data_IF_359368680377
#
_entry.id   IF_359368680377
#
_cell.length_a   1.000
_cell.length_b   1.000
_cell.length_c   1.000
_cell.angle_alpha   90.00
_cell.angle_beta   90.00
_cell.angle_gamma   90.00
#
_symmetry.space_group_name_H-M   'P 1'
#
loop_
_entity.id
_entity.type
_entity.pdbx_description
1 polymer ?
#
# COMPACT_ATOMS: atom_id res chain seq x y z
N UNK A 1 -30.48 3.42 21.01
CA UNK A 1 -29.23 4.65 21.26
C UNK A 1 -27.76 4.73 21.92
N UNK A 2 -27.44 3.16 21.75
CA UNK A 2 -25.52 3.18 21.45
C UNK A 2 -24.97 3.32 20.39
N UNK A 3 -25.98 3.17 18.79
CA UNK A 3 -25.81 2.98 17.38
C UNK A 3 -25.61 4.06 16.54
N UNK A 4 -26.25 5.29 17.57
CA UNK A 4 -26.65 6.10 16.56
C UNK A 4 -24.82 7.51 17.03
N UNK A 5 -24.70 6.76 18.21
CA UNK A 5 -23.39 7.63 19.18
C UNK A 5 -21.85 7.05 18.62
N UNK A 6 -21.92 5.89 18.03
CA UNK A 6 -20.96 5.10 17.25
C UNK A 6 -20.87 5.48 15.67
N UNK A 7 -21.95 5.99 15.14
CA UNK A 7 -22.06 6.46 13.63
C UNK A 7 -21.53 7.81 13.75
N UNK A 8 -22.21 8.65 15.10
CA UNK A 8 -21.50 9.82 14.73
C UNK A 8 -19.92 10.24 15.16
N UNK A 9 -19.59 9.43 16.05
CA UNK A 9 -18.01 9.64 16.28
C UNK A 9 -17.32 9.35 14.60
N UNK A 10 -17.95 7.99 14.23
CA UNK A 10 -17.34 7.20 12.73
C UNK A 10 -17.45 8.78 11.35
N UNK A 11 -18.62 9.26 11.95
CA UNK A 11 -18.56 10.47 10.63
C UNK A 11 -17.49 12.12 11.07
N UNK A 12 -17.51 11.74 12.46
CA UNK A 12 -16.95 13.30 12.99
C UNK A 12 -15.30 13.24 12.47
N UNK A 13 -14.79 11.84 12.29
CA UNK A 13 -13.24 10.93 11.84
C UNK A 13 -12.95 10.93 10.91
N UNK A 14 -14.17 10.43 9.75
CA UNK A 14 -13.77 10.19 8.87
C UNK A 14 -13.31 11.34 7.74
N UNK A 15 -13.47 12.58 7.77
CA UNK A 15 -13.21 14.07 7.18
C UNK A 15 -11.86 14.27 7.57
N UNK A 16 -11.51 14.29 8.77
CA UNK A 16 -10.51 14.91 9.87
C UNK A 16 -8.91 14.31 9.60
N UNK A 17 -8.99 13.27 9.51
CA UNK A 17 -7.67 12.29 9.63
C UNK A 17 -7.69 11.33 8.31
N UNK A 18 -6.84 11.74 7.19
CA UNK A 18 -6.99 10.85 5.98
C UNK A 18 -5.37 9.98 5.63
N UNK A 19 -5.12 8.43 5.71
CA UNK A 19 -3.67 8.27 5.34
C UNK A 19 -3.84 8.13 3.50
N UNK A 20 -3.14 8.12 3.08
CA UNK A 20 -2.68 7.32 1.64
C UNK A 20 -2.74 6.17 2.21
N UNK A 21 -3.57 4.97 1.29
CA UNK A 21 -3.09 3.80 1.26
C UNK A 21 -1.60 3.31 0.82
N UNK A 22 -0.88 2.24 1.46
CA UNK A 22 0.39 1.83 1.07
C UNK A 22 0.56 1.80 -0.35
N UNK A 23 -0.20 1.16 -1.51
CA UNK A 23 -0.22 1.12 -2.56
C UNK A 23 -0.52 2.10 -3.38
N UNK A 24 -1.24 3.21 -3.12
CA UNK A 24 -1.80 3.99 -4.01
C UNK A 24 -0.84 4.97 -4.23
N UNK A 25 -0.81 5.95 -5.09
CA UNK A 25 -0.08 6.90 -5.54
C UNK A 25 -0.77 8.13 -6.07
N UNK A 26 -0.31 9.29 -5.99
CA UNK A 26 -0.62 10.63 -6.32
C UNK A 26 -0.30 10.91 -8.23
N UNK A 27 -0.94 11.21 -8.96
CA UNK A 27 -0.81 11.60 -10.30
C UNK A 27 -0.25 13.11 -10.38
N UNK A 28 -0.23 12.90 -11.39
CA UNK A 28 0.72 14.83 -12.18
C UNK A 28 -0.23 15.44 -11.87
N UNK A 29 -2.03 15.39 -11.75
CA UNK A 29 -2.91 16.35 -11.62
C UNK A 29 -3.28 16.51 -10.26
N UNK A 30 -2.79 15.63 -9.52
CA UNK A 30 -3.09 15.57 -7.95
C UNK A 30 -4.41 14.59 -7.50
N UNK A 31 -4.49 13.68 -9.02
CA UNK A 31 -5.60 12.69 -8.32
C UNK A 31 -4.74 11.32 -7.59
N UNK A 32 -5.74 10.59 -6.92
CA UNK A 32 -5.22 9.13 -6.53
C UNK A 32 -5.75 8.32 -6.66
N UNK A 33 -4.63 7.56 -7.07
CA UNK A 33 -4.05 6.15 -8.17
C UNK A 33 -4.64 4.83 -7.57
N UNK A 34 -4.70 3.90 -7.87
CA UNK A 34 -4.81 2.92 -7.63
C UNK A 34 -4.61 1.60 -8.30
N UNK A 35 -3.22 0.75 -7.73
CA UNK A 35 -2.83 -0.34 -8.55
C UNK A 35 -4.24 -1.61 -8.72
N UNK A 36 -4.36 -1.83 -9.89
CA UNK A 36 -4.62 -2.92 -10.06
C UNK A 36 -4.07 -3.90 -10.91
N UNK A 37 -4.24 -5.63 -11.22
CA UNK A 37 -3.63 -6.12 -12.35
C UNK A 37 -4.62 -6.58 -13.40
N UNK A 38 -3.92 -6.52 -14.35
CA UNK A 38 -4.61 -6.46 -15.67
C UNK A 38 -4.87 -8.18 -15.91
N UNK A 39 -6.45 -8.32 -16.29
CA UNK A 39 -6.95 -9.79 -16.64
C UNK A 39 -6.98 -9.68 -18.11
N UNK A 40 -6.53 -10.57 -18.77
CA UNK A 40 -6.97 -10.91 -20.34
C UNK A 40 -7.15 -12.60 -20.36
N UNK A 41 -8.18 -12.70 -20.89
CA UNK A 41 -9.42 -13.70 -21.40
C UNK A 41 -9.35 -14.67 -20.11
N UNK A 42 -9.64 -13.98 -19.15
CA UNK A 42 -10.05 -14.71 -17.67
C UNK A 42 -8.73 -15.11 -16.78
N UNK A 43 -7.51 -14.99 -17.48
CA UNK A 43 -5.88 -15.03 -16.99
C UNK A 43 -5.25 -13.65 -16.37
N UNK A 44 -5.21 -13.80 -15.13
CA UNK A 44 -4.75 -12.84 -14.39
C UNK A 44 -3.26 -12.47 -14.65
N UNK A 45 -2.79 -11.52 -15.49
CA UNK A 45 -1.32 -10.83 -15.67
C UNK A 45 -0.84 -10.19 -14.41
N UNK A 46 0.43 -10.06 -14.70
CA UNK A 46 1.85 -9.62 -13.57
C UNK A 46 1.60 -7.87 -13.81
N UNK A 47 0.91 -7.54 -15.06
CA UNK A 47 1.35 -6.49 -15.25
C UNK A 47 0.12 -5.47 -14.83
N UNK A 48 0.46 -4.55 -13.64
CA UNK A 48 -0.06 -3.31 -13.11
C UNK A 48 -0.26 -2.47 -13.68
N UNK A 49 -1.32 -1.94 -13.88
CA UNK A 49 -2.39 -0.72 -13.87
C UNK A 49 -2.76 -0.02 -13.09
N UNK A 50 -2.60 1.37 -13.44
CA UNK A 50 -2.83 2.43 -12.21
C UNK A 50 -4.18 2.95 -13.16
N UNK A 51 -5.14 3.08 -11.64
CA UNK A 51 -6.39 3.53 -12.52
C UNK A 51 -7.04 4.68 -11.48
N UNK A 52 -7.58 5.84 -11.54
CA UNK A 52 -8.30 6.72 -11.17
C UNK A 52 -9.32 6.54 -10.55
N UNK A 53 -10.11 6.75 -9.14
CA UNK A 53 -12.11 7.11 -8.99
C UNK A 53 -12.45 7.57 -10.33
N UNK A 54 -12.12 7.96 -11.27
CA UNK A 54 -13.14 8.52 -12.23
C UNK A 54 -13.33 7.26 -13.27
N UNK A 55 -11.89 6.45 -13.57
CA UNK A 55 -11.65 5.84 -14.73
C UNK A 55 -12.09 4.19 -14.01
N UNK A 56 -12.13 4.17 -12.90
CA UNK A 56 -12.70 2.34 -11.98
C UNK A 56 -13.81 1.92 -12.74
N UNK A 57 -14.94 3.09 -12.82
CA UNK A 57 -16.16 2.74 -12.89
C UNK A 57 -16.64 2.18 -14.06
N UNK A 58 -15.78 2.61 -15.07
CA UNK A 58 -15.45 1.57 -16.62
C UNK A 58 -15.14 0.16 -16.62
N UNK A 59 -14.54 -0.18 -15.49
CA UNK A 59 -13.96 -1.48 -15.67
C UNK A 59 -14.18 -2.29 -14.84
N UNK A 60 -14.36 -3.75 -15.23
CA UNK A 60 -14.95 -5.14 -14.29
C UNK A 60 -13.47 -5.33 -13.19
N UNK A 61 -13.93 -5.03 -12.09
CA UNK A 61 -12.99 -5.68 -11.22
C UNK A 61 -13.09 -6.52 -10.24
N UNK A 62 -12.56 -7.96 -10.51
CA UNK A 62 -12.20 -8.94 -9.55
C UNK A 62 -12.02 -8.50 -8.35
N UNK A 63 -12.33 -9.43 -6.85
CA UNK A 63 -11.88 -9.38 -5.91
C UNK A 63 -10.83 -9.70 -6.01
N UNK A 64 -9.78 -9.34 -4.83
CA UNK A 64 -8.47 -10.13 -4.06
C UNK A 64 -8.43 -11.30 -4.13
N UNK A 65 -9.74 -11.77 -3.25
CA UNK A 65 -9.90 -13.22 -2.72
C UNK A 65 -10.27 -14.03 -3.73
N UNK A 66 -10.77 -14.09 -4.72
CA UNK A 66 -11.23 -14.66 -5.65
C UNK A 66 -10.07 -15.57 -6.21
N UNK A 67 -10.86 -17.09 -6.37
CA UNK A 67 -9.47 -18.26 -6.53
C UNK A 67 -8.90 -18.49 -8.06
N UNK A 68 -7.69 -18.74 -8.24
CA UNK A 68 -6.88 -18.41 -9.19
C UNK A 68 -5.86 -19.77 -8.97
N UNK A 69 -6.27 -20.25 -10.36
CA UNK A 69 -4.90 -21.68 -10.20
C UNK A 69 -3.60 -21.05 -10.57
N UNK A 70 -3.02 -22.33 -10.54
CA UNK A 70 -1.18 -21.96 -10.75
C UNK A 70 -1.03 -21.29 -12.24
N UNK A 71 -1.54 -21.55 -13.01
CA UNK A 71 -1.63 -20.64 -14.32
C UNK A 71 -2.22 -19.13 -14.22
N UNK A 72 -2.56 -18.65 -13.20
CA UNK A 72 -3.21 -17.41 -13.18
C UNK A 72 -4.82 -17.47 -13.72
N UNK A 73 -5.03 -18.64 -13.96
CA UNK A 73 -6.78 -18.30 -14.34
C UNK A 73 -7.80 -18.62 -13.24
N UNK A 74 -8.65 -17.68 -13.47
CA UNK A 74 -10.03 -17.98 -12.71
C UNK A 74 -10.46 -19.59 -12.22
N UNK A 75 -10.48 -20.20 -11.52
CA UNK A 75 -10.89 -21.54 -11.68
C UNK A 75 -12.64 -21.33 -11.23
N UNK A 76 -13.68 -20.43 -11.28
CA UNK A 76 -14.67 -20.52 -10.32
C UNK A 76 -15.36 -20.15 -11.89
N UNK A 77 -16.62 -20.29 -12.12
CA UNK A 77 -17.43 -19.95 -13.59
C UNK A 77 -18.04 -18.77 -13.25
N UNK A 78 -17.72 -18.75 -11.78
CA UNK A 78 -18.93 -17.30 -11.31
C UNK A 78 -17.88 -16.21 -10.48
N UNK A 79 -17.53 -15.36 -10.99
CA UNK A 79 -16.37 -14.47 -10.12
C UNK A 79 -17.46 -13.07 -9.29
N UNK A 80 -16.78 -13.12 -7.90
CA UNK A 80 -17.12 -11.91 -7.35
C UNK A 80 -16.58 -10.73 -7.59
N UNK A 81 -16.95 -9.48 -8.83
CA UNK A 81 -16.72 -8.37 -9.40
C UNK A 81 -17.22 -7.23 -8.73
N UNK A 82 -16.30 -6.24 -8.59
CA UNK A 82 -17.10 -4.53 -8.47
C UNK A 82 -16.93 -4.18 -9.97
N UNK A 83 -18.33 -3.71 -9.99
CA UNK A 83 -18.47 -3.13 -10.96
C UNK A 83 -19.36 -1.58 -11.19
N UNK A 84 -19.24 -0.36 -11.25
CA UNK A 84 -19.90 0.72 -10.87
C UNK A 84 -20.02 0.77 -9.37
N UNK A 85 -19.76 0.42 -8.25
CA UNK A 85 -19.91 0.25 -7.44
C UNK A 85 -20.90 -0.29 -6.77
N UNK A 86 -21.23 -1.53 -7.20
CA UNK A 86 -22.32 -2.56 -7.08
C UNK A 86 -20.89 -3.93 -7.28
N UNK A 87 -21.79 -5.00 -6.46
CA UNK A 87 -20.86 -5.78 -6.51
C UNK A 87 -21.69 -7.34 -7.03
N UNK A 88 -21.50 -7.72 -7.69
CA UNK A 88 -22.07 -8.26 -9.00
C UNK A 88 -21.02 -10.12 -9.26
N UNK A 89 -21.70 -11.26 -9.54
CA UNK A 89 -21.31 -12.20 -10.09
C UNK A 89 -21.00 -12.18 -11.31
N UNK A 90 -20.16 -12.36 -11.80
CA UNK A 90 -20.19 -12.20 -13.68
C UNK A 90 -19.30 -13.16 -14.05
N UNK A 91 -19.04 -13.67 -15.24
CA UNK A 91 -18.09 -14.46 -15.77
C UNK A 91 -16.74 -14.27 -15.80
N UNK A 92 -15.73 -14.70 -15.50
CA UNK A 92 -13.84 -14.77 -16.23
C UNK A 92 -14.04 -14.00 -17.13
N UNK A 93 -14.48 -14.22 -18.32
CA UNK A 93 -14.18 -13.66 -19.48
C UNK A 93 -14.35 -12.10 -19.64
N UNK A 94 -15.20 -11.32 -18.80
CA UNK A 94 -15.69 -10.15 -19.04
C UNK A 94 -14.91 -9.53 -17.83
N UNK A 95 -14.25 -10.00 -16.93
CA UNK A 95 -13.08 -9.25 -16.18
C UNK A 95 -11.86 -8.66 -16.30
N UNK A 96 -11.62 -7.47 -16.59
CA UNK A 96 -10.66 -6.55 -17.18
C UNK A 96 -9.70 -6.26 -15.86
N UNK A 97 -9.75 -6.19 -14.90
CA UNK A 97 -9.28 -5.86 -13.88
C UNK A 97 -9.03 -6.95 -12.67
N UNK A 98 -7.88 -7.04 -11.53
CA UNK A 98 -8.05 -7.86 -10.06
C UNK A 98 -7.55 -6.54 -9.33
N UNK A 99 -7.93 -6.52 -8.06
CA UNK A 99 -7.28 -6.23 -7.27
C UNK A 99 -6.07 -6.94 -6.96
N UNK A 100 -5.20 -5.88 -6.27
CA UNK A 100 -3.97 -6.39 -5.63
C UNK A 100 -4.05 -7.20 -4.22
N UNK A 101 -3.23 -7.27 -3.45
CA UNK A 101 -3.82 -8.45 -2.31
C UNK A 101 -4.33 -7.26 -1.14
N UNK A 102 -5.23 -7.80 0.23
CA UNK A 102 -5.46 -7.03 1.12
C UNK A 102 -4.50 -5.88 2.09
N UNK A 103 -3.49 -5.93 1.76
CA UNK A 103 -3.05 -4.86 2.23
C UNK A 103 -2.89 -3.67 1.66
N UNK A 104 -3.63 -3.95 0.08
CA UNK A 104 -3.66 -2.47 -0.17
C UNK A 104 -4.44 -1.64 0.68
N UNK A 105 -5.22 -1.95 1.47
CA UNK A 105 -6.22 -1.25 2.38
C UNK A 105 -5.53 -0.29 3.53
N UNK A 106 -4.51 -0.78 4.03
CA UNK A 106 -3.55 -0.11 5.64
C UNK A 106 -2.81 0.66 4.60
N UNK A 107 -3.62 1.73 5.68
CA UNK A 107 -2.17 3.05 5.60
C UNK A 107 -0.60 2.60 6.04
N UNK A 108 0.68 3.44 5.46
CA UNK A 108 2.20 3.05 5.99
C UNK A 108 2.21 2.37 7.76
N UNK A 109 1.72 3.75 8.16
CA UNK A 109 1.36 3.85 9.33
C UNK A 109 0.98 2.23 9.85
N UNK A 110 -0.46 1.81 9.60
CA UNK A 110 -0.73 0.79 10.05
C UNK A 110 0.07 -0.78 9.74
N UNK A 111 0.56 -0.76 8.63
CA UNK A 111 1.61 -1.63 8.08
C UNK A 111 2.69 -1.28 8.47
N UNK A 112 2.80 -0.88 9.58
CA UNK A 112 4.36 -1.08 10.35
C UNK A 112 3.81 -1.60 11.97
N UNK A 113 2.51 -1.51 11.86
CA UNK A 113 1.96 -2.63 13.79
C UNK A 113 2.39 -4.06 13.09
N UNK A 114 3.53 -4.66 13.84
CA UNK A 114 3.47 -5.81 13.75
C UNK A 114 2.01 -6.50 14.58
N UNK A 115 1.66 -8.13 13.91
CA UNK A 115 0.43 -8.64 14.53
C UNK A 115 -0.99 -8.06 14.18
N UNK A 116 -0.94 -6.83 13.41
CA UNK A 116 -2.24 -5.99 13.24
C UNK A 116 -3.25 -6.87 12.79
N UNK A 117 -3.59 -7.95 12.53
CA UNK A 117 -4.53 -8.54 12.52
C UNK A 117 -5.39 -9.37 13.62
N UNK A 118 -4.39 -9.22 14.54
CA UNK A 118 -4.52 -9.56 16.09
C UNK A 118 -5.09 -8.56 17.08
N UNK A 119 -4.94 -7.32 16.43
CA UNK A 119 -5.46 -5.68 17.62
C UNK A 119 -6.48 -5.52 17.26
N UNK A 120 -7.76 -4.87 17.97
CA UNK A 120 -9.03 -3.79 17.89
C UNK A 120 -8.60 -2.94 17.49
N UNK A 121 -9.47 -2.68 16.56
CA UNK A 121 -9.25 -1.14 15.54
C UNK A 121 -9.18 -0.37 15.94
N UNK A 122 -9.80 0.61 17.48
CA UNK A 122 -9.29 1.16 18.16
C UNK A 122 -8.34 1.68 18.73
N UNK A 123 -7.44 0.35 19.21
CA UNK A 123 -6.18 0.41 19.67
C UNK A 123 -5.16 1.23 18.03
N UNK A 124 -5.17 -0.58 17.54
CA UNK A 124 -4.29 0.17 15.94
C UNK A 124 -4.61 1.31 15.36
N UNK A 125 -6.05 1.87 15.72
CA UNK A 125 -5.96 3.55 15.17
C UNK A 125 -5.16 4.38 16.01
N UNK A 126 -5.01 4.20 17.65
CA UNK A 126 -4.43 4.66 18.31
C UNK A 126 -2.82 4.69 18.23
N UNK A 127 -2.55 3.73 18.01
CA UNK A 127 -0.84 3.37 17.67
C UNK A 127 -0.63 3.73 16.51
N UNK A 128 -1.25 3.71 15.22
CA UNK A 128 -0.90 4.50 14.57
C UNK A 128 -0.86 6.24 14.07
N UNK A 129 -1.16 6.85 15.45
CA UNK A 129 -1.17 8.18 15.54
C UNK A 129 -0.19 8.43 16.87
N UNK A 130 0.06 7.29 17.12
CA UNK A 130 1.21 7.68 18.73
C UNK A 130 2.95 7.33 17.55
N UNK A 131 2.55 6.78 16.51
CA UNK A 131 3.94 6.66 15.93
C UNK A 131 3.91 7.68 14.74
N UNK A 132 3.42 8.75 14.68
CA UNK A 132 3.56 10.19 14.08
C UNK A 132 4.06 10.88 15.08
N UNK A 133 4.08 10.67 16.17
CA UNK A 133 4.68 11.57 17.40
C UNK A 133 6.07 10.64 17.72
N UNK A 134 6.48 9.94 17.70
CA UNK A 134 7.89 9.47 17.79
C UNK A 134 9.04 10.21 17.95
N UNK A 135 10.19 10.36 18.46
CA UNK A 135 10.87 10.51 19.17
C UNK A 135 11.89 9.96 19.12
N UNK A 136 13.60 10.06 17.90
CA UNK A 136 14.70 9.70 17.68
C UNK A 136 15.41 8.89 19.36
N UNK A 137 15.61 8.07 19.92
CA UNK A 137 16.37 7.95 20.82
C UNK A 137 18.11 8.23 20.69
N UNK A 138 18.59 8.50 21.70
CA UNK A 138 20.47 8.78 21.75
C UNK A 138 20.90 7.48 20.96
N UNK A 139 20.60 6.06 21.07
CA UNK A 139 21.24 5.21 20.51
C UNK A 139 19.73 4.43 20.44
N UNK A 140 20.20 4.05 19.11
CA UNK A 140 19.04 3.50 18.07
C UNK A 140 19.38 1.64 18.05
N UNK A 141 18.20 0.95 18.50
CA UNK A 141 18.23 -0.04 18.33
C UNK A 141 17.71 -1.14 17.07
N UNK A 142 17.71 -2.08 16.61
CA UNK A 142 16.70 -2.59 15.47
C UNK A 142 15.83 -3.16 16.51
N UNK A 143 14.50 -3.10 15.92
CA UNK A 143 13.52 -3.93 16.62
C UNK A 143 13.22 -5.66 16.44
N UNK A 144 12.81 -6.30 17.33
CA UNK A 144 13.19 -7.58 17.72
C UNK A 144 11.80 -8.25 16.75
N UNK A 145 10.96 -7.52 16.53
CA UNK A 145 10.06 -7.73 15.84
C UNK A 145 9.32 -6.84 14.80
N UNK A 146 9.28 -6.58 14.00
CA UNK A 146 8.86 -5.93 12.81
C UNK A 146 8.15 -6.63 11.19
N UNK A 147 7.70 -5.96 10.44
CA UNK A 147 6.65 -5.91 9.50
C UNK A 147 7.62 -6.06 8.19
N UNK A 148 8.99 -6.13 8.16
CA UNK A 148 9.92 -5.53 6.95
C UNK A 148 9.46 -4.30 6.33
N UNK A 149 8.57 -3.81 6.83
CA UNK A 149 8.18 -2.31 5.90
C UNK A 149 9.26 -1.13 6.08
N UNK A 150 9.68 -1.40 7.67
CA UNK A 150 10.69 -0.44 8.29
C UNK A 150 11.60 -0.19 7.86
N UNK A 151 12.35 -0.59 6.41
CA UNK A 151 13.24 -0.66 5.79
C UNK A 151 13.23 0.63 4.67
N UNK A 152 12.06 0.12 4.35
CA UNK A 152 11.07 0.94 3.22
C UNK A 152 10.85 2.30 3.36
N UNK A 153 9.92 2.75 4.41
CA UNK A 153 9.72 3.77 4.90
C UNK A 153 10.77 4.29 5.39
N UNK A 154 11.89 3.77 6.02
CA UNK A 154 13.30 4.59 6.33
C UNK A 154 13.53 5.40 4.74
N UNK A 155 13.67 4.64 4.12
CA UNK A 155 14.33 4.67 2.86
C UNK A 155 13.76 6.01 2.07
N UNK A 156 12.15 5.85 2.20
CA UNK A 156 12.08 6.51 1.49
C UNK A 156 11.28 8.09 2.35
N UNK A 157 12.02 8.52 3.58
CA UNK A 157 11.12 9.55 4.55
C UNK A 157 12.34 10.90 3.97
N UNK A 158 13.04 10.48 3.48
CA UNK A 158 13.55 11.79 2.63
C UNK A 158 14.43 12.03 4.25
N UNK A 159 14.52 11.50 5.25
CA UNK A 159 14.98 11.96 6.80
C UNK A 159 16.80 11.12 6.13
N UNK A 160 17.03 10.61 5.90
CA UNK A 160 18.09 9.44 5.71
C UNK A 160 18.67 10.25 3.90
N UNK A 161 19.84 10.35 3.90
CA UNK A 161 20.54 10.37 2.61
C UNK A 161 20.84 9.38 2.00
N UNK A 162 20.89 8.97 0.87
CA UNK A 162 20.82 7.80 0.41
C UNK A 162 21.56 7.72 -0.69
N UNK A 163 22.64 6.75 -0.99
CA UNK A 163 23.81 6.88 -1.95
C UNK A 163 22.73 6.25 -3.21
N UNK A 164 22.83 7.47 -4.55
CA UNK A 164 22.52 7.20 -5.66
C UNK A 164 23.15 5.92 -5.98
N UNK A 165 24.81 5.94 -5.83
CA UNK A 165 25.44 5.15 -6.93
C UNK A 165 26.58 4.61 -6.12
N UNK A 166 26.90 2.90 -6.68
CA UNK A 166 27.89 2.17 -5.76
C UNK A 166 29.15 3.13 -5.80
N UNK A 167 29.94 2.63 -5.10
CA UNK A 167 31.40 3.29 -4.59
C UNK A 167 32.24 2.90 -3.80
N UNK A 168 33.36 3.51 -3.79
CA UNK A 168 34.05 3.59 -2.57
C UNK A 168 34.14 4.71 -1.55
N UNK A 169 34.31 5.09 -0.13
CA UNK A 169 34.09 5.98 0.32
C UNK A 169 35.10 6.38 0.51
N UNK A 170 35.77 7.75 0.11
CA UNK A 170 36.98 8.19 0.11
C UNK A 170 37.39 9.22 1.30
N UNK A 171 36.33 10.06 1.54
CA UNK A 171 36.17 11.15 2.93
C UNK A 171 35.27 10.88 3.40
N UNK A 172 34.85 10.75 4.67
CA UNK A 172 34.40 11.06 5.77
C UNK A 172 34.56 12.58 6.56
N UNK A 173 33.36 13.98 6.81
CA UNK A 173 33.41 15.02 7.55
C UNK A 173 32.24 14.56 7.84
N UNK A 174 32.38 16.17 9.03
CA UNK A 174 30.87 15.89 9.94
C UNK A 174 29.57 16.84 8.61
N UNK A 175 30.59 17.20 7.95
CA UNK A 175 29.45 17.80 6.64
C UNK A 175 28.90 17.14 5.30
N UNK A 176 30.12 16.09 5.28
CA UNK A 176 29.92 15.65 3.90
C UNK A 176 30.44 14.36 3.25
N UNK A 177 29.94 13.30 2.86
CA UNK A 177 30.63 11.89 2.30
C UNK A 177 31.04 12.06 0.80
N UNK A 178 32.13 11.75 0.62
CA UNK A 178 33.10 11.96 -0.94
C UNK A 178 32.84 10.31 -0.80
N UNK A 179 32.33 9.80 -2.25
CA UNK A 179 32.17 8.48 -2.36
C UNK A 179 32.62 8.33 -3.86
N UNK A 180 34.19 8.37 -4.30
CA UNK A 180 34.31 7.85 -5.59
C UNK A 180 33.27 6.61 -5.96
N UNK A 181 32.86 6.93 -7.21
CA UNK A 181 31.51 5.99 -8.01
C UNK A 181 32.74 5.04 -9.27
N UNK A 182 32.66 3.45 -8.91
CA UNK A 182 32.86 2.15 -9.40
C UNK A 182 32.37 2.74 -10.80
N UNK A 183 33.37 2.88 -11.92
CA UNK A 183 33.65 3.13 -13.67
C UNK A 183 32.79 1.71 -13.96
N UNK A 184 32.37 1.08 -13.15
CA UNK A 184 32.17 -0.42 -14.02
C UNK A 184 30.62 -1.01 -14.35
N UNK A 185 30.14 0.59 -13.19
CA UNK A 185 28.43 0.28 -13.25
C UNK A 185 27.47 1.59 -14.29
N UNK A 186 28.06 2.05 -15.25
CA UNK A 186 27.84 2.65 -16.58
C UNK A 186 27.91 1.77 -17.56
#
# INVERSE_FOLDING_TARGET
ASWSRGLGDVYKRQGLINSLSVYSRVNEYGFIETPYREVKNGKVTNDIKFVSAIEEGEFVIAQASAKVDKSNKFTEELVPVRYRNEFELMNPSRVDLMDVPPQQVVSIAAALIPFLEHDDANRALMGSNMMRQAVPTLSTETPLVGTGMERTVARFSGDCVIAQNSGTIEKVDSGKIVVRKNLKDI
#
